data_IF_244329448682
#
_entry.id   IF_244329448682
#
_cell.length_a   1.000
_cell.length_b   1.000
_cell.length_c   1.000
_cell.angle_alpha   90.00
_cell.angle_beta   90.00
_cell.angle_gamma   90.00
#
_symmetry.space_group_name_H-M   'P 1'
#
loop_
_entity.id
_entity.type
_entity.pdbx_description
1 polymer ?
#
# COMPACT_ATOMS: atom_id res chain seq x y z
N UNK A 1 -4.15 22.26 -5.38
CA UNK A 1 -4.76 21.27 -6.18
C UNK A 1 -5.43 22.61 -7.27
N UNK A 2 -6.34 23.04 -6.39
CA UNK A 2 -7.29 24.30 -6.82
C UNK A 2 -6.11 24.98 -8.48
N UNK A 3 -5.21 25.85 -8.18
CA UNK A 3 -4.67 26.14 -9.18
C UNK A 3 -4.42 25.36 -10.26
N UNK A 4 -4.07 23.98 -10.17
CA UNK A 4 -3.77 22.98 -11.03
C UNK A 4 -5.28 22.15 -11.87
N UNK A 5 -6.15 22.57 -10.71
CA UNK A 5 -7.84 21.89 -11.35
C UNK A 5 -7.82 20.68 -10.91
N UNK A 6 -7.05 20.26 -10.15
CA UNK A 6 -6.76 18.45 -9.55
C UNK A 6 -7.84 18.63 -8.54
N UNK A 7 -8.87 17.75 -8.33
CA UNK A 7 -10.05 17.61 -7.50
C UNK A 7 -9.89 16.70 -6.21
N UNK A 8 -8.87 15.56 -6.37
CA UNK A 8 -8.25 14.69 -5.18
C UNK A 8 -7.21 14.64 -5.58
N UNK A 9 -6.57 13.66 -4.39
CA UNK A 9 -5.24 13.04 -4.45
C UNK A 9 -5.17 11.82 -3.69
N UNK A 10 -4.43 11.05 -4.17
CA UNK A 10 -4.15 10.07 -2.98
C UNK A 10 -2.78 10.12 -2.61
N UNK A 11 -2.61 9.90 -1.26
CA UNK A 11 -1.59 10.04 -0.29
C UNK A 11 -0.52 8.74 -0.55
N UNK A 12 0.69 8.78 -0.34
CA UNK A 12 1.65 7.38 -0.19
C UNK A 12 2.40 8.09 1.01
N UNK A 13 2.65 7.72 2.37
CA UNK A 13 3.94 8.13 3.06
C UNK A 13 5.61 8.31 3.02
N UNK A 14 5.91 9.11 3.01
CA UNK A 14 7.22 9.21 2.31
C UNK A 14 8.22 8.11 2.98
N UNK A 15 9.50 7.58 2.97
CA UNK A 15 10.47 6.71 3.49
C UNK A 15 10.63 7.19 4.86
N UNK A 16 10.77 8.15 5.88
CA UNK A 16 11.52 8.36 6.71
C UNK A 16 10.49 8.19 7.97
N UNK A 17 9.17 7.93 7.54
CA UNK A 17 8.73 7.23 8.57
C UNK A 17 8.07 5.95 8.48
N UNK A 18 8.89 5.16 7.45
CA UNK A 18 8.63 3.95 7.70
C UNK A 18 7.14 3.15 7.20
N UNK A 19 6.84 2.35 8.44
CA UNK A 19 5.38 2.08 8.56
C UNK A 19 4.57 2.63 9.35
N UNK A 20 4.72 3.96 10.07
CA UNK A 20 4.38 4.72 10.57
C UNK A 20 3.16 5.58 9.90
N UNK A 21 2.37 5.28 10.10
CA UNK A 21 0.78 5.95 8.94
C UNK A 21 0.39 6.68 10.55
N UNK A 22 0.23 7.13 11.44
CA UNK A 22 -0.37 7.97 12.15
C UNK A 22 -0.71 9.31 11.82
N UNK A 23 0.10 9.58 11.54
CA UNK A 23 0.08 11.12 10.57
C UNK A 23 -1.65 11.09 9.54
N UNK A 24 -1.05 10.28 8.94
CA UNK A 24 -1.89 10.20 7.54
C UNK A 24 -3.47 9.57 8.15
N UNK A 25 -3.38 8.71 9.15
CA UNK A 25 -4.82 8.01 9.47
C UNK A 25 -5.36 9.22 10.13
N UNK A 26 -4.83 9.89 10.92
CA UNK A 26 -5.41 10.81 12.11
C UNK A 26 -6.41 12.22 10.65
N UNK A 27 -5.36 12.67 10.06
CA UNK A 27 -5.88 13.83 9.02
C UNK A 27 -7.02 13.47 8.07
N UNK A 28 -7.45 11.81 8.02
CA UNK A 28 -7.95 11.49 6.08
C UNK A 28 -9.48 11.55 7.24
N UNK A 29 -9.86 11.30 8.02
CA UNK A 29 -11.31 11.32 8.39
C UNK A 29 -11.99 12.54 7.99
N UNK A 30 -11.21 14.12 8.47
CA UNK A 30 -11.34 15.17 8.37
C UNK A 30 -11.30 15.56 6.53
N UNK A 31 -10.68 15.54 5.83
CA UNK A 31 -10.19 15.69 4.55
C UNK A 31 -10.62 14.17 3.50
N UNK A 32 -11.38 13.24 3.77
CA UNK A 32 -12.01 12.34 2.74
C UNK A 32 -12.32 12.71 1.75
N UNK A 33 -13.18 14.37 1.24
CA UNK A 33 -13.60 14.67 0.52
C UNK A 33 -12.74 14.87 -0.90
N UNK A 34 -11.98 15.12 -0.64
CA UNK A 34 -9.87 15.30 -1.75
C UNK A 34 -9.42 14.12 -1.49
N UNK A 35 -8.88 13.65 -0.07
CA UNK A 35 -7.65 12.78 0.41
C UNK A 35 -8.30 11.42 0.22
N UNK A 36 -7.78 10.43 -0.69
CA UNK A 36 -7.68 8.82 -0.39
C UNK A 36 -5.87 8.74 0.18
N UNK A 37 -5.60 7.45 1.07
CA UNK A 37 -4.33 7.38 0.95
C UNK A 37 -4.23 5.67 1.08
N UNK A 38 -3.10 5.35 0.34
CA UNK A 38 -2.40 4.61 0.43
C UNK A 38 -1.24 4.03 1.42
N UNK A 39 -1.90 3.05 2.38
CA UNK A 39 -0.80 2.90 3.30
C UNK A 39 0.35 2.27 3.25
N UNK A 40 1.52 2.10 3.94
CA UNK A 40 2.47 1.16 4.18
C UNK A 40 2.51 0.38 5.35
N UNK A 41 2.61 -0.95 5.11
CA UNK A 41 2.16 -1.94 5.90
C UNK A 41 3.90 -2.33 5.68
N UNK A 42 4.26 -3.55 7.01
CA UNK A 42 5.57 -4.07 6.85
C UNK A 42 5.34 -5.66 6.59
N UNK A 43 5.79 -5.82 4.99
CA UNK A 43 5.13 -6.84 4.60
C UNK A 43 5.62 -7.96 5.57
N UNK A 44 6.52 -8.33 6.25
CA UNK A 44 7.49 -9.12 6.84
C UNK A 44 6.66 -9.51 8.15
N UNK A 45 6.35 -8.43 8.68
CA UNK A 45 5.41 -9.00 10.22
C UNK A 45 3.93 -9.31 9.76
N UNK A 46 3.73 -10.78 10.50
CA UNK A 46 2.78 -11.70 10.64
C UNK A 46 1.60 -11.21 10.66
N UNK A 47 1.40 -9.82 12.00
CA UNK A 47 0.32 -8.91 12.16
C UNK A 47 0.01 -7.87 10.64
N UNK A 48 0.68 -8.13 9.81
CA UNK A 48 1.04 -6.74 8.90
C UNK A 48 -0.32 -6.88 8.28
N UNK A 49 -1.21 -8.19 7.79
CA UNK A 49 -2.62 -8.25 7.04
C UNK A 49 -4.07 -8.19 8.00
N UNK A 50 -3.74 -8.27 9.51
CA UNK A 50 -4.33 -7.66 10.48
C UNK A 50 -4.12 -6.47 10.98
N UNK A 51 -3.00 -6.14 10.50
CA UNK A 51 -3.04 -4.44 10.38
C UNK A 51 -3.74 -3.60 9.42
N UNK A 52 -3.32 -3.79 8.22
CA UNK A 52 -3.94 -3.77 7.08
C UNK A 52 -5.51 -3.49 7.30
N UNK A 53 -6.12 -4.76 7.38
CA UNK A 53 -7.70 -4.77 7.59
C UNK A 53 -8.30 -3.64 8.66
N UNK A 54 -7.94 -3.25 9.35
CA UNK A 54 -7.78 -2.23 10.43
C UNK A 54 -7.93 -1.11 9.69
N UNK A 55 -6.99 -0.75 9.32
CA UNK A 55 -6.51 0.71 8.50
C UNK A 55 -7.75 0.50 7.72
N UNK A 56 -8.07 -0.28 7.16
CA UNK A 56 -9.56 -0.33 5.73
C UNK A 56 -10.71 0.29 6.92
N UNK A 57 -11.08 -0.59 8.10
CA UNK A 57 -12.34 -0.76 8.76
C UNK A 57 -12.15 0.59 9.69
N UNK A 58 -11.22 0.87 9.88
CA UNK A 58 -11.46 2.23 10.78
C UNK A 58 -11.01 3.82 10.33
N UNK A 59 -10.45 3.45 9.33
CA UNK A 59 -10.11 4.78 8.73
C UNK A 59 -10.58 4.76 7.57
N UNK A 60 -11.10 3.52 6.42
CA UNK A 60 -11.98 3.77 5.58
C UNK A 60 -10.65 3.84 4.30
N UNK A 61 -9.37 3.63 4.36
CA UNK A 61 -7.89 3.15 3.53
C UNK A 61 -8.07 2.11 2.11
N UNK A 62 -7.95 3.08 1.32
CA UNK A 62 -8.44 2.73 0.05
C UNK A 62 -7.20 1.63 -1.01
N UNK A 63 -6.02 2.11 -0.55
CA UNK A 63 -4.43 1.80 -0.94
C UNK A 63 -3.42 1.02 0.08
N UNK A 64 -2.91 0.66 -0.43
CA UNK A 64 -1.30 -0.16 -0.21
C UNK A 64 -0.31 -0.08 -1.28
N UNK A 65 0.87 0.39 -0.58
CA UNK A 65 2.07 0.54 -1.09
C UNK A 65 3.17 -0.67 -0.36
N UNK A 66 3.78 -1.24 -1.84
CA UNK A 66 4.95 -2.14 -1.63
C UNK A 66 6.25 -1.55 -2.10
N UNK A 67 7.49 -1.32 -1.23
CA UNK A 67 8.29 -0.75 -1.51
C UNK A 67 9.64 -1.82 -1.39
N UNK A 68 10.13 -2.22 -2.24
CA UNK A 68 11.54 -3.22 -2.34
C UNK A 68 12.80 -2.12 -1.94
N UNK A 69 13.15 -1.49 -3.32
CA UNK A 69 14.71 -0.51 -2.72
C UNK A 69 14.50 -0.05 -1.28
N UNK A 70 13.68 0.90 -1.10
CA UNK A 70 13.91 2.41 0.10
C UNK A 70 13.84 1.63 1.09
N UNK A 71 13.59 0.62 1.64
CA UNK A 71 13.51 0.17 2.68
C UNK A 71 14.62 -1.03 3.05
N UNK A 72 15.40 -1.08 2.06
CA UNK A 72 16.14 -2.82 2.10
C UNK A 72 15.28 -3.66 2.11
N UNK A 73 14.19 -3.59 1.45
CA UNK A 73 13.50 -5.08 1.61
C UNK A 73 14.20 -5.83 0.81
N UNK A 74 13.85 -6.83 0.82
CA UNK A 74 14.30 -8.28 0.24
C UNK A 74 13.04 -8.60 -1.53
N UNK A 75 13.72 -9.17 -2.23
CA UNK A 75 12.39 -8.68 -3.66
C UNK A 75 11.37 -9.16 -2.86
N UNK A 76 10.20 -8.05 -3.56
CA UNK A 76 8.86 -7.88 -3.48
C UNK A 76 8.28 -9.08 -3.72
N UNK A 77 8.09 -10.34 -4.24
CA UNK A 77 7.80 -11.83 -4.41
C UNK A 77 8.30 -12.61 -3.45
N UNK A 78 8.41 -12.54 -2.28
CA UNK A 78 9.53 -13.48 -1.19
C UNK A 78 8.35 -14.28 -0.40
N UNK A 79 7.97 -15.13 -0.81
CA UNK A 79 6.99 -16.26 0.29
C UNK A 79 6.78 -15.42 1.38
N UNK A 80 7.34 -14.86 2.18
CA UNK A 80 7.11 -14.51 3.09
C UNK A 80 6.13 -12.86 3.10
N UNK A 81 6.41 -11.99 1.90
CA UNK A 81 5.50 -11.24 1.65
C UNK A 81 3.71 -11.73 1.09
N UNK A 82 4.00 -12.77 1.22
CA UNK A 82 2.33 -13.26 0.28
C UNK A 82 1.00 -13.14 1.09
N UNK A 83 1.25 -13.27 2.44
CA UNK A 83 -0.16 -12.90 3.24
C UNK A 83 -0.49 -11.43 2.85
N UNK A 84 0.39 -10.63 2.59
CA UNK A 84 -0.14 -9.07 3.13
C UNK A 84 -1.04 -9.36 1.64
N UNK A 85 0.00 -9.38 0.16
CA UNK A 85 -0.61 -9.25 -1.03
C UNK A 85 -1.84 -9.86 -0.86
N UNK A 86 -2.44 -11.06 -0.62
CA UNK A 86 -3.71 -12.23 -0.43
C UNK A 86 -4.46 -10.88 0.38
N UNK A 87 -4.42 -10.60 1.64
CA UNK A 87 -5.10 -9.90 2.46
C UNK A 87 -5.43 -8.35 1.14
N UNK A 88 -4.02 -7.85 0.50
CA UNK A 88 -5.05 -6.62 0.17
C UNK A 88 -5.59 -6.89 -1.66
N UNK A 89 -5.33 -8.26 -1.71
CA UNK A 89 -6.54 -8.70 -2.84
C UNK A 89 -7.96 -8.97 -2.31
N UNK A 90 -7.75 -9.74 -0.89
CA UNK A 90 -9.17 -9.76 0.03
C UNK A 90 -10.16 -9.11 0.00
N UNK A 91 -9.52 -7.69 0.45
CA UNK A 91 -9.97 -6.62 1.06
C UNK A 91 -10.56 -6.15 -0.73
N UNK A 92 -10.22 -6.03 -1.67
CA UNK A 92 -10.41 -5.39 -3.14
C UNK A 92 -9.46 -4.41 -3.05
N UNK A 93 -8.64 -4.00 -2.57
CA UNK A 93 -7.21 -2.93 -2.72
C UNK A 93 -6.63 -2.62 -3.56
N UNK A 94 -6.48 -1.84 -3.88
CA UNK A 94 -5.44 -1.57 -5.08
C UNK A 94 -3.96 -0.91 -4.57
N UNK A 95 -3.20 -2.09 -5.00
CA UNK A 95 -1.78 -2.16 -4.69
C UNK A 95 -1.07 -1.33 -5.52
N UNK A 96 -0.27 -0.47 -5.37
CA UNK A 96 0.67 0.11 -5.95
C UNK A 96 2.42 -0.28 -5.80
N UNK A 97 2.99 -1.09 -6.43
CA UNK A 97 4.89 -0.83 -6.23
C UNK A 97 5.92 -0.60 -6.40
N UNK A 98 6.33 0.05 -5.79
CA UNK A 98 7.57 0.68 -6.06
C UNK A 98 8.51 -0.30 -6.25
N UNK A 99 9.01 -0.86 -7.68
CA UNK A 99 9.82 -1.68 -8.07
C UNK A 99 10.65 -0.89 -9.30
N UNK A 100 12.12 -1.10 -8.72
CA UNK A 100 12.62 -1.07 -9.92
C UNK A 100 13.00 -1.66 -10.90
N UNK A 101 13.25 -1.18 -12.09
CA UNK A 101 13.06 -2.34 -13.63
C UNK A 101 13.63 -3.64 -13.36
N UNK A 102 14.69 -3.90 -12.56
CA UNK A 102 15.09 -5.19 -11.78
C UNK A 102 13.81 -6.17 -11.52
N UNK A 103 13.00 -5.69 -10.76
CA UNK A 103 12.08 -6.26 -9.81
C UNK A 103 10.56 -6.24 -10.76
N UNK A 104 10.36 -5.89 -12.28
CA UNK A 104 9.21 -6.11 -13.07
C UNK A 104 9.02 -7.45 -13.13
N UNK A 105 9.86 -8.39 -13.21
CA UNK A 105 9.49 -9.52 -13.40
C UNK A 105 9.17 -10.62 -11.78
N UNK A 106 9.92 -9.62 -10.78
CA UNK A 106 8.94 -10.39 -9.54
C UNK A 106 7.32 -9.77 -9.59
N UNK A 107 7.11 -8.32 -9.61
CA UNK A 107 6.28 -8.16 -10.05
C UNK A 107 5.43 -8.48 -10.93
N UNK A 108 5.33 -8.84 -11.60
CA UNK A 108 4.41 -9.69 -12.66
C UNK A 108 4.25 -10.94 -12.06
N UNK A 109 5.09 -11.61 -11.86
CA UNK A 109 4.68 -12.84 -11.15
C UNK A 109 3.98 -13.08 -10.15
N UNK A 110 3.71 -11.68 -9.24
CA UNK A 110 2.69 -11.89 -8.45
C UNK A 110 1.52 -11.27 -8.62
N UNK A 111 1.16 -10.21 -10.08
CA UNK A 111 0.23 -9.89 -11.18
C UNK A 111 -0.37 -11.31 -11.22
N UNK A 112 0.47 -12.36 -11.64
CA UNK A 112 -0.37 -13.73 -11.95
C UNK A 112 -0.82 -14.86 -10.80
N UNK A 113 -0.45 -14.44 -10.00
CA UNK A 113 -0.65 -15.38 -8.51
C UNK A 113 -1.90 -14.58 -8.22
N UNK A 114 -1.79 -13.24 -7.95
CA UNK A 114 -3.21 -12.51 -7.86
C UNK A 114 -3.82 -12.02 -8.71
N UNK A 115 -4.81 -12.45 -9.44
CA UNK A 115 -5.31 -11.69 -10.90
C UNK A 115 -6.23 -10.98 -10.80
N UNK A 116 -6.94 -10.86 -9.68
CA UNK A 116 -7.84 -10.29 -9.01
C UNK A 116 -7.49 -8.63 -8.58
N UNK A 117 -5.95 -8.96 -8.08
CA UNK A 117 -5.39 -7.43 -7.42
C UNK A 117 -5.23 -6.47 -8.67
N UNK A 118 -5.98 -5.52 -8.12
CA UNK A 118 -5.37 -4.31 -8.77
C UNK A 118 -4.06 -3.97 -8.89
N UNK A 119 -2.99 -4.10 -9.75
CA UNK A 119 -1.75 -3.66 -9.21
C UNK A 119 -1.13 -2.48 -10.23
#
# INVERSE_FOLDING_TARGET
MDDSGVDRALTISPWPYRWNMGYVLDILPENRRWLAVAVLVDPFDAEGPTQLERYVKDHGVCGLRIQGRIIEMDPVDQPATTPLWKKAADLGMTLDVNASQDEYDAVARRAREFPDLRI
#
